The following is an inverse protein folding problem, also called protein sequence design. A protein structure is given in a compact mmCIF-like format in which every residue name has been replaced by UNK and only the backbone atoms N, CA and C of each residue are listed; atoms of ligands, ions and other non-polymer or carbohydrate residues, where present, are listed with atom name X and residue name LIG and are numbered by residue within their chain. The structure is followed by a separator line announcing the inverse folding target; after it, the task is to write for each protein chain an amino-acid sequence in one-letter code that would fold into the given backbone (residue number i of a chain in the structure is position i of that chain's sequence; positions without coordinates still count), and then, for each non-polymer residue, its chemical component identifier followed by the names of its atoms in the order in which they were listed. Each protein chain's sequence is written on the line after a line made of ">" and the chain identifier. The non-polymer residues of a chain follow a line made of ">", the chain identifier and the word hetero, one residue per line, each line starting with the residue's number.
data_IF_558007897676
#
_entry.id   IF_558007897676
#
_cell.length_a   1.000
_cell.length_b   1.000
_cell.length_c   1.000
_cell.angle_alpha   90.00
_cell.angle_beta   90.00
_cell.angle_gamma   90.00
#
_symmetry.space_group_name_H-M   'P 1'
#
loop_
_entity.id
_entity.type
_entity.pdbx_description
1 polymer ?
#
# COMPACT_ATOMS: atom_id res chain seq x y z
N UNK A 1 -42.47 -18.46 71.02
CA UNK A 1 -41.47 -18.47 69.11
C UNK A 1 -41.00 -16.84 68.92
N UNK A 2 -39.62 -16.89 69.02
CA UNK A 2 -39.18 -15.55 68.93
C UNK A 2 -39.59 -14.65 67.78
N UNK A 3 -40.73 -13.60 67.94
CA UNK A 3 -41.09 -13.07 66.95
C UNK A 3 -39.63 -12.21 65.76
N UNK A 4 -38.75 -12.13 66.01
CA UNK A 4 -37.73 -11.54 65.31
C UNK A 4 -37.11 -12.68 64.37
N UNK A 5 -37.20 -14.03 64.67
CA UNK A 5 -37.02 -14.88 63.77
C UNK A 5 -38.65 -15.45 62.91
N UNK A 6 -39.56 -15.07 63.21
CA UNK A 6 -40.62 -14.89 62.28
C UNK A 6 -40.44 -13.82 61.02
N UNK A 7 -40.06 -12.63 61.46
CA UNK A 7 -39.31 -11.96 60.07
C UNK A 7 -38.77 -12.15 59.74
N UNK A 8 -37.03 -12.79 59.63
CA UNK A 8 -36.50 -13.24 59.07
C UNK A 8 -36.80 -14.49 57.98
N UNK A 9 -37.64 -15.21 58.07
CA UNK A 9 -38.42 -16.01 57.49
C UNK A 9 -39.05 -15.43 56.40
N UNK A 10 -39.66 -14.45 56.78
CA UNK A 10 -40.57 -14.02 55.98
C UNK A 10 -39.95 -13.08 54.86
N UNK A 11 -38.50 -12.33 55.29
CA UNK A 11 -37.93 -11.58 54.14
C UNK A 11 -37.07 -12.37 53.48
N UNK A 12 -36.62 -13.84 53.93
CA UNK A 12 -35.95 -14.36 52.72
C UNK A 12 -36.86 -15.40 51.82
N UNK A 13 -38.14 -15.10 52.18
CA UNK A 13 -39.01 -15.73 51.11
C UNK A 13 -39.61 -14.80 49.89
N UNK A 14 -39.80 -13.69 50.63
CA UNK A 14 -39.82 -12.46 49.59
C UNK A 14 -38.28 -12.52 48.85
N UNK A 15 -37.29 -12.20 49.65
CA UNK A 15 -36.26 -12.04 48.27
C UNK A 15 -36.16 -13.32 47.56
N UNK A 16 -36.46 -14.69 47.58
CA UNK A 16 -36.37 -15.49 46.57
C UNK A 16 -37.31 -15.51 45.63
N UNK A 17 -38.81 -15.16 45.84
CA UNK A 17 -39.85 -14.88 45.62
C UNK A 17 -39.52 -13.51 44.28
N UNK A 18 -38.66 -12.33 44.53
CA UNK A 18 -37.77 -11.17 43.81
C UNK A 18 -37.11 -11.68 43.03
N UNK A 19 -35.98 -12.65 43.09
CA UNK A 19 -35.15 -13.39 42.66
C UNK A 19 -35.24 -14.10 41.30
N UNK A 20 -36.60 -15.11 41.43
CA UNK A 20 -37.37 -15.77 40.68
C UNK A 20 -38.17 -14.90 39.66
N UNK A 21 -39.30 -13.83 39.78
CA UNK A 21 -39.20 -12.86 38.89
C UNK A 21 -38.36 -12.20 38.45
N UNK A 22 -36.82 -12.03 38.59
CA UNK A 22 -35.99 -11.20 37.59
C UNK A 22 -35.11 -12.18 36.78
N UNK A 23 -35.61 -13.08 37.13
CA UNK A 23 -34.73 -14.41 36.11
C UNK A 23 -35.75 -14.62 35.33
N UNK A 24 -37.22 -14.37 35.57
CA UNK A 24 -38.18 -15.05 34.41
C UNK A 24 -37.63 -13.64 33.62
N UNK A 25 -38.10 -12.37 33.91
CA UNK A 25 -37.85 -11.14 33.66
C UNK A 25 -36.97 -11.14 32.05
N UNK A 26 -35.89 -11.35 33.01
CA UNK A 26 -34.32 -11.59 31.99
C UNK A 26 -34.54 -12.95 30.83
N UNK A 27 -35.18 -13.46 31.03
CA UNK A 27 -35.59 -15.05 29.80
C UNK A 27 -36.65 -14.56 28.92
N UNK A 28 -37.60 -13.83 29.30
CA UNK A 28 -38.13 -13.30 28.03
C UNK A 28 -37.75 -12.05 27.06
N UNK A 29 -37.22 -11.04 28.09
CA UNK A 29 -36.62 -10.35 27.41
C UNK A 29 -35.18 -10.75 26.11
N UNK A 30 -34.64 -11.78 26.85
CA UNK A 30 -33.62 -12.69 25.84
C UNK A 30 -34.57 -13.44 24.86
N UNK A 31 -35.12 -13.86 25.33
CA UNK A 31 -36.66 -14.62 24.32
C UNK A 31 -36.71 -13.73 22.84
N UNK A 32 -37.28 -12.13 23.34
CA UNK A 32 -37.71 -11.18 22.56
C UNK A 32 -36.50 -10.98 21.61
N UNK A 33 -35.49 -10.71 22.00
CA UNK A 33 -34.24 -10.22 21.34
C UNK A 33 -33.63 -11.54 20.38
N UNK A 34 -33.78 -12.60 20.57
CA UNK A 34 -33.89 -13.94 19.69
C UNK A 34 -34.53 -13.49 18.68
N UNK A 35 -35.62 -13.53 18.70
CA UNK A 35 -36.61 -13.55 18.13
C UNK A 35 -37.34 -12.55 17.24
N UNK A 36 -36.25 -11.18 17.46
CA UNK A 36 -36.21 -10.17 16.27
C UNK A 36 -34.74 -10.55 15.76
N UNK A 37 -33.91 -11.18 15.77
CA UNK A 37 -32.72 -11.46 15.59
C UNK A 37 -33.18 -12.52 14.17
N UNK A 38 -34.23 -13.37 14.43
CA UNK A 38 -34.20 -14.45 13.49
C UNK A 38 -35.56 -13.69 12.57
N UNK A 39 -35.88 -12.57 12.93
CA UNK A 39 -37.25 -12.26 11.99
C UNK A 39 -36.22 -11.06 10.60
N UNK A 40 -34.86 -10.61 11.52
CA UNK A 40 -34.02 -10.37 10.36
C UNK A 40 -33.44 -10.95 9.89
N UNK A 41 -32.97 -12.22 9.89
CA UNK A 41 -32.55 -13.39 8.84
C UNK A 41 -33.49 -13.67 8.19
N UNK A 42 -34.78 -13.54 8.20
CA UNK A 42 -36.12 -13.93 6.82
C UNK A 42 -35.98 -13.09 5.63
N UNK A 43 -35.59 -11.66 6.33
CA UNK A 43 -35.69 -10.43 4.92
C UNK A 43 -34.40 -10.35 3.77
N UNK A 44 -33.21 -11.61 4.44
CA UNK A 44 -32.32 -11.42 3.20
C UNK A 44 -32.14 -12.86 2.89
N UNK A 45 -33.01 -13.03 2.05
CA UNK A 45 -32.66 -14.16 0.93
C UNK A 45 -33.10 -13.35 -0.25
N UNK A 46 -32.10 -13.02 -1.75
CA UNK A 46 -32.50 -13.03 -3.02
C UNK A 46 -32.96 -14.39 -3.59
N UNK A 47 -34.27 -14.50 -4.09
CA UNK A 47 -34.09 -15.60 -4.84
C UNK A 47 -33.60 -15.64 -6.40
N UNK A 48 -33.22 -16.92 -6.50
CA UNK A 48 -32.45 -17.72 -7.72
C UNK A 48 -33.90 -17.94 -8.05
N UNK A 49 -34.34 -18.13 -9.42
CA UNK A 49 -33.51 -18.63 -11.10
C UNK A 49 -34.50 -18.51 -12.18
N UNK A 50 -33.88 -18.69 -12.90
CA UNK A 50 -34.51 -18.86 -14.57
C UNK A 50 -34.35 -17.74 -15.36
N UNK A 51 -33.42 -17.55 -16.31
CA UNK A 51 -33.83 -17.60 -18.01
C UNK A 51 -32.86 -16.59 -18.27
N UNK A 52 -31.86 -17.17 -18.97
CA UNK A 52 -30.98 -17.25 -20.56
C UNK A 52 -29.74 -17.90 -20.33
N UNK A 53 -29.45 -19.34 -20.74
CA UNK A 53 -28.90 -20.01 -20.79
C UNK A 53 -28.61 -20.86 -22.56
N UNK A 54 -28.30 -19.59 -23.49
CA UNK A 54 -28.26 -20.93 -24.37
C UNK A 54 -28.03 -19.76 -25.64
N UNK A 55 -26.50 -18.60 -25.55
CA UNK A 55 -25.59 -18.55 -27.07
C UNK A 55 -24.15 -18.46 -26.82
N UNK A 56 -23.78 -18.47 -25.69
CA UNK A 56 -22.44 -18.14 -25.15
C UNK A 56 -21.46 -19.74 -24.96
N UNK A 57 -21.38 -20.31 -26.44
CA UNK A 57 -20.50 -21.36 -25.91
C UNK A 57 -20.28 -22.23 -27.50
N UNK A 58 -20.13 -20.90 -28.33
CA UNK A 58 -19.07 -21.44 -29.27
C UNK A 58 -18.14 -20.25 -29.98
N UNK A 59 -17.41 -19.22 -29.15
CA UNK A 59 -16.84 -18.66 -29.61
C UNK A 59 -15.63 -18.69 -28.80
N UNK A 60 -15.61 -19.44 -27.63
CA UNK A 60 -14.57 -19.38 -26.71
C UNK A 60 -13.69 -21.09 -27.03
N UNK A 61 -13.81 -21.56 -28.37
CA UNK A 61 -12.64 -22.56 -28.83
C UNK A 61 -12.26 -22.61 -30.00
N UNK A 62 -12.22 -21.50 -30.38
CA UNK A 62 -10.87 -21.09 -31.40
C UNK A 62 -9.72 -20.43 -31.22
N UNK A 63 -9.79 -19.66 -30.18
CA UNK A 63 -8.54 -18.77 -29.33
C UNK A 63 -7.26 -19.59 -28.96
N UNK A 64 -7.17 -21.00 -28.98
CA UNK A 64 -6.57 -21.87 -28.27
C UNK A 64 -5.32 -22.64 -29.48
N UNK A 65 -5.39 -21.93 -30.66
CA UNK A 65 -4.88 -22.92 -31.37
C UNK A 65 -4.18 -21.90 -32.30
N UNK A 66 -3.19 -21.01 -32.08
CA UNK A 66 -2.18 -20.34 -33.13
C UNK A 66 -1.90 -18.89 -32.28
N UNK A 67 -0.61 -18.65 -32.19
CA UNK A 67 0.99 -18.86 -33.02
C UNK A 67 1.83 -19.23 -31.51
N UNK A 68 2.25 -20.28 -31.82
CA UNK A 68 3.59 -20.55 -31.43
C UNK A 68 4.85 -21.03 -32.62
N UNK A 69 5.42 -20.15 -32.97
CA UNK A 69 6.54 -21.09 -33.46
C UNK A 69 7.50 -19.66 -34.80
N UNK A 70 8.69 -19.78 -34.13
CA UNK A 70 10.35 -19.08 -34.96
C UNK A 70 10.07 -17.56 -34.82
N UNK A 71 11.26 -16.87 -34.86
CA UNK A 71 12.26 -17.35 -34.54
C UNK A 71 13.24 -16.05 -34.64
N UNK A 72 14.43 -16.17 -33.87
CA UNK A 72 15.69 -15.22 -33.51
C UNK A 72 15.73 -14.68 -34.95
N UNK A 73 15.69 -13.16 -34.63
CA UNK A 73 17.04 -12.34 -35.61
C UNK A 73 18.06 -11.32 -34.22
N UNK A 74 19.18 -11.31 -33.99
CA UNK A 74 20.29 -10.56 -33.40
C UNK A 74 21.18 -10.07 -34.77
N UNK A 75 20.56 -8.14 -34.64
CA UNK A 75 21.50 -7.26 -35.83
C UNK A 75 22.05 -5.77 -34.55
N UNK A 76 22.80 -6.22 -34.11
CA UNK A 76 23.87 -5.44 -34.37
C UNK A 76 23.51 -4.15 -34.55
N UNK A 77 24.78 -2.82 -33.36
CA UNK A 77 24.95 -1.65 -34.06
C UNK A 77 25.57 -1.33 -35.43
N UNK A 78 24.85 0.01 -36.12
CA UNK A 78 25.81 1.05 -36.66
C UNK A 78 26.11 2.21 -36.50
N UNK A 79 26.94 2.78 -35.78
CA UNK A 79 26.85 4.74 -36.15
C UNK A 79 27.41 4.70 -37.11
N UNK A 80 26.74 5.77 -37.75
CA UNK A 80 27.41 6.38 -39.13
C UNK A 80 27.36 8.17 -38.95
N UNK A 81 28.47 8.93 -38.64
CA UNK A 81 28.43 10.29 -38.96
C UNK A 81 28.11 11.02 -40.62
N UNK A 82 27.19 11.50 -40.63
CA UNK A 82 28.12 12.60 -42.15
C UNK A 82 27.28 13.67 -41.65
N UNK A 83 28.25 14.94 -42.11
CA UNK A 83 28.29 16.12 -42.13
C UNK A 83 28.20 16.48 -43.50
N UNK A 84 27.49 17.51 -44.16
CA UNK A 84 27.09 18.39 -45.30
C UNK A 84 26.05 19.25 -45.21
N UNK A 85 25.54 19.91 -45.40
CA UNK A 85 26.10 21.50 -46.04
C UNK A 85 25.11 22.28 -45.73
N UNK A 86 25.20 23.73 -45.71
CA UNK A 86 24.86 25.03 -45.70
C UNK A 86 23.67 24.77 -46.94
N UNK A 87 22.62 25.58 -46.59
CA UNK A 87 22.12 26.40 -47.76
C UNK A 87 20.98 27.17 -47.43
N UNK A 88 21.03 28.65 -47.64
CA UNK A 88 20.11 29.83 -46.68
C UNK A 88 18.59 29.72 -47.10
N UNK A 89 17.73 29.64 -46.39
CA UNK A 89 16.44 29.63 -47.15
C UNK A 89 15.32 30.51 -45.64
N UNK A 90 15.76 31.58 -45.83
CA UNK A 90 15.08 32.01 -43.97
C UNK A 90 13.52 32.30 -44.55
N UNK A 91 12.88 30.88 -44.29
CA UNK A 91 11.25 30.91 -43.63
C UNK A 91 11.04 30.65 -42.04
N UNK A 92 10.07 31.91 -41.87
CA UNK A 92 9.78 31.58 -40.34
C UNK A 92 9.24 30.44 -39.58
N UNK A 93 10.56 29.08 -39.22
CA UNK A 93 9.49 28.08 -38.53
C UNK A 93 9.22 28.70 -37.23
N UNK A 94 7.90 28.29 -37.43
CA UNK A 94 7.12 28.19 -35.79
C UNK A 94 7.55 27.42 -34.69
N UNK A 95 7.71 28.40 -33.98
CA UNK A 95 8.05 27.48 -32.59
C UNK A 95 7.70 26.38 -32.17
N UNK A 96 8.74 25.30 -32.25
CA UNK A 96 8.79 23.62 -31.87
C UNK A 96 7.99 23.63 -30.38
N UNK A 97 6.82 23.51 -30.48
CA UNK A 97 6.10 23.24 -29.24
C UNK A 97 7.17 22.52 -28.07
N UNK A 98 8.07 22.98 -27.06
CA UNK A 98 8.35 23.24 -25.46
C UNK A 98 7.08 22.80 -24.83
N UNK A 99 6.49 21.43 -25.05
CA UNK A 99 4.47 21.74 -24.62
C UNK A 99 4.56 21.43 -23.04
N UNK A 100 4.55 22.71 -22.59
CA UNK A 100 4.27 23.09 -21.14
C UNK A 100 2.91 21.90 -20.73
N UNK A 101 3.47 20.76 -20.59
CA UNK A 101 2.51 19.90 -19.83
C UNK A 101 2.11 20.65 -18.98
N UNK A 102 0.62 20.68 -18.86
CA UNK A 102 -0.53 20.94 -18.30
C UNK A 102 -1.31 20.51 -18.05
N UNK A 103 -1.58 20.21 -16.78
CA UNK A 103 -2.38 18.85 -16.18
C UNK A 103 -4.10 18.85 -16.98
N UNK A 104 -4.52 17.66 -17.94
CA UNK A 104 -4.98 17.82 -18.63
C UNK A 104 -6.71 18.04 -18.14
N UNK A 105 -7.84 18.71 -18.31
CA UNK A 105 -8.93 18.76 -17.99
C UNK A 105 -9.35 17.36 -18.75
N UNK A 106 -10.46 16.76 -18.33
CA UNK A 106 -11.19 15.37 -18.64
C UNK A 106 -12.56 15.69 -18.67
N UNK A 107 -13.54 15.26 -19.31
CA UNK A 107 -14.77 15.55 -19.26
C UNK A 107 -15.54 14.25 -18.28
N UNK A 108 -16.77 14.36 -17.72
CA UNK A 108 -17.22 12.98 -16.90
C UNK A 108 -17.26 11.94 -18.20
N UNK A 109 -17.81 12.55 -19.23
CA UNK A 109 -18.30 11.05 -20.32
C UNK A 109 -16.66 10.12 -20.20
N UNK A 110 -15.59 11.35 -20.58
CA UNK A 110 -14.42 10.63 -21.34
C UNK A 110 -14.15 9.68 -20.12
N UNK A 111 -14.56 9.84 -19.14
CA UNK A 111 -13.78 8.76 -17.76
C UNK A 111 -14.99 7.99 -17.40
N UNK A 112 -16.28 8.43 -17.90
CA UNK A 112 -17.12 7.20 -17.91
C UNK A 112 -17.24 5.92 -18.30
N UNK A 113 -16.87 6.17 -20.11
CA UNK A 113 -16.43 5.46 -21.02
C UNK A 113 -15.26 4.64 -20.11
N UNK A 114 -14.23 5.43 -19.89
CA UNK A 114 -13.01 4.64 -19.68
C UNK A 114 -13.13 4.02 -18.57
N UNK A 115 -13.62 3.89 -17.90
CA UNK A 115 -14.09 3.17 -16.36
C UNK A 115 -15.12 1.88 -16.59
N UNK A 116 -16.09 2.24 -17.61
CA UNK A 116 -17.02 1.36 -18.04
C UNK A 116 -17.74 1.42 -17.12
N UNK A 117 -18.18 2.60 -17.37
CA UNK A 117 -19.86 3.29 -16.44
C UNK A 117 -19.08 3.20 -14.83
N UNK A 118 -17.97 3.41 -14.36
CA UNK A 118 -17.74 3.16 -13.03
C UNK A 118 -17.98 1.99 -12.47
N UNK A 119 -17.76 0.88 -13.23
CA UNK A 119 -18.35 -0.50 -12.89
C UNK A 119 -17.63 -0.82 -11.66
N UNK A 120 -18.17 -1.55 -10.30
CA UNK A 120 -17.78 -2.42 -9.17
C UNK A 120 -16.65 -3.18 -10.23
N UNK A 121 -16.85 -4.05 -11.18
CA UNK A 121 -15.35 -4.70 -11.71
C UNK A 121 -13.96 -4.07 -11.53
N UNK A 122 -14.00 -2.41 -12.00
CA UNK A 122 -13.04 -1.74 -12.37
C UNK A 122 -12.99 -0.94 -10.94
N UNK A 123 -13.33 -1.23 -10.05
CA UNK A 123 -12.66 -0.65 -8.51
C UNK A 123 -11.87 -1.46 -8.13
N UNK A 124 -10.67 -0.44 -7.76
CA UNK A 124 -9.64 -0.75 -7.15
C UNK A 124 -9.63 -1.19 -5.79
N UNK A 125 -10.23 0.43 -4.83
CA UNK A 125 -10.26 0.98 -3.45
C UNK A 125 -11.17 2.01 -3.26
N UNK A 126 -11.82 1.89 -2.16
CA UNK A 126 -13.00 2.74 -1.67
C UNK A 126 -13.40 3.50 -3.21
N UNK A 127 -13.01 5.04 -3.42
CA UNK A 127 -13.49 5.44 -4.65
C UNK A 127 -12.49 5.62 -5.82
N UNK A 128 -11.82 4.94 -6.05
CA UNK A 128 -10.58 4.53 -7.19
C UNK A 128 -11.32 4.06 -7.95
N UNK A 129 -11.05 3.75 -8.92
CA UNK A 129 -11.54 3.28 -10.15
C UNK A 129 -10.52 2.83 -11.29
N UNK A 130 -9.83 1.29 -11.77
CA UNK A 130 -8.80 1.42 -13.15
C UNK A 130 -9.92 1.90 -14.48
N UNK A 131 -8.79 2.80 -15.12
CA UNK A 131 -9.54 2.96 -16.39
C UNK A 131 -8.73 2.68 -17.43
N UNK A 132 -9.21 3.26 -18.43
CA UNK A 132 -8.13 3.10 -20.06
C UNK A 132 -8.07 4.42 -20.93
N UNK A 133 -7.42 5.46 -20.25
CA UNK A 133 -7.61 6.57 -21.29
C UNK A 133 -6.60 6.70 -22.48
N UNK A 134 -7.26 6.98 -23.98
CA UNK A 134 -6.04 6.91 -25.05
C UNK A 134 -5.22 5.79 -24.91
N UNK A 135 -5.70 4.57 -24.39
CA UNK A 135 -4.89 3.05 -24.87
C UNK A 135 -3.97 3.15 -23.41
N UNK A 136 -4.19 4.16 -22.49
CA UNK A 136 -2.91 3.69 -21.34
C UNK A 136 -4.10 3.85 -19.94
N UNK A 137 -3.64 2.61 -19.05
CA UNK A 137 -4.18 2.36 -17.66
C UNK A 137 -4.28 3.11 -17.18
N UNK A 138 -4.96 4.25 -16.50
CA UNK A 138 -5.11 5.36 -15.07
C UNK A 138 -5.88 4.77 -14.09
N UNK A 139 -6.11 5.20 -13.01
CA UNK A 139 -6.37 5.38 -12.30
C UNK A 139 -7.07 6.16 -11.84
N UNK A 140 -8.25 6.53 -11.78
CA UNK A 140 -9.55 7.89 -12.02
C UNK A 140 -10.21 7.31 -10.52
N UNK A 141 -9.48 8.64 -9.57
CA UNK A 141 -10.07 8.91 -7.97
C UNK A 141 -11.31 9.73 -7.91
N UNK A 142 -12.60 9.70 -7.56
CA UNK A 142 -13.89 10.07 -7.32
C UNK A 142 -13.25 10.81 -5.85
N UNK A 143 -13.92 12.06 -6.13
CA UNK A 143 -13.48 12.59 -4.98
C UNK A 143 -14.51 14.11 -4.55
N UNK A 144 -14.73 14.71 -3.42
CA UNK A 144 -15.48 15.86 -3.30
C UNK A 144 -14.93 17.37 -3.92
N UNK A 145 -15.56 18.49 -4.19
CA UNK A 145 -15.16 19.90 -4.87
C UNK A 145 -14.14 20.21 -3.47
N UNK A 146 -14.36 20.12 -2.21
CA UNK A 146 -13.95 20.75 -1.04
C UNK A 146 -12.21 20.20 -0.86
N UNK A 147 -12.19 18.76 -1.42
CA UNK A 147 -11.12 18.34 -1.42
C UNK A 147 -9.98 18.56 -2.37
N UNK A 148 -10.83 18.98 -4.00
CA UNK A 148 -9.73 19.57 -5.27
C UNK A 148 -9.01 20.90 -4.80
N UNK A 149 -10.29 21.81 -4.00
CA UNK A 149 -9.62 22.98 -3.75
C UNK A 149 -8.65 23.01 -2.50
N UNK A 150 -8.97 21.83 -2.15
CA UNK A 150 -7.01 21.57 -1.18
C UNK A 150 -5.92 20.99 -2.12
N UNK A 151 -5.88 20.74 -3.30
CA UNK A 151 -5.06 20.47 -3.85
C UNK A 151 -4.39 21.34 -4.70
N UNK A 152 -2.66 21.40 -4.10
CA UNK A 152 -2.06 21.98 -4.98
C UNK A 152 -1.25 21.76 -5.84
N UNK A 153 -2.28 21.96 -6.78
CA UNK A 153 -1.90 21.92 -8.47
C UNK A 153 -0.76 22.63 -8.97
N UNK A 154 -0.19 23.12 -8.36
CA UNK A 154 0.86 24.32 -8.72
C UNK A 154 2.43 23.26 -8.41
N UNK A 155 2.10 22.11 -7.50
CA UNK A 155 3.31 21.69 -7.45
C UNK A 155 3.38 20.15 -8.93
N UNK A 156 2.39 20.17 -9.54
CA UNK A 156 2.03 19.05 -10.42
C UNK A 156 2.32 20.21 -12.17
N UNK A 157 2.17 21.24 -12.08
CA UNK A 157 2.16 22.14 -12.98
C UNK A 157 3.76 22.53 -13.55
N UNK A 158 4.54 22.44 -13.32
CA UNK A 158 6.01 22.67 -12.87
C UNK A 158 6.63 22.41 -14.09
N UNK A 159 7.22 22.33 -15.27
CA UNK A 159 7.67 21.61 -16.67
C UNK A 159 8.99 20.34 -16.23
N UNK A 160 9.66 20.80 -14.47
CA UNK A 160 10.82 20.54 -14.16
C UNK A 160 10.48 19.65 -12.94
N UNK A 161 9.37 18.62 -12.62
CA UNK A 161 9.14 18.90 -11.70
C UNK A 161 8.08 17.37 -11.12
N UNK A 162 8.61 16.82 -12.34
CA UNK A 162 8.17 15.26 -12.11
C UNK A 162 9.43 14.25 -11.17
N UNK A 163 9.28 14.01 -10.59
CA UNK A 163 10.17 12.78 -9.76
C UNK A 163 9.58 10.97 -10.12
N UNK A 164 10.33 10.13 -10.49
CA UNK A 164 10.29 8.86 -10.74
C UNK A 164 9.29 8.11 -10.30
N UNK A 165 9.86 8.87 -8.61
CA UNK A 165 9.26 8.07 -7.51
C UNK A 165 8.02 8.47 -7.14
N UNK A 166 7.24 9.46 -7.61
CA UNK A 166 6.18 10.48 -7.17
C UNK A 166 4.89 9.73 -8.31
N UNK A 167 4.02 9.09 -7.87
CA UNK A 167 2.64 9.59 -9.00
C UNK A 167 2.44 10.20 -9.14
N UNK A 168 2.23 10.23 -10.51
CA UNK A 168 1.72 11.43 -11.45
C UNK A 168 0.31 11.44 -11.36
N UNK A 169 -0.29 13.14 -11.21
CA UNK A 169 -1.54 13.11 -11.73
C UNK A 169 -1.69 13.91 -13.16
N UNK A 170 -2.62 13.28 -13.76
CA UNK A 170 -2.25 13.40 -15.43
C UNK A 170 -3.49 14.58 -15.68
N UNK A 171 -4.58 14.76 -15.08
CA UNK A 171 -5.66 15.81 -14.79
C UNK A 171 -6.68 15.43 -14.10
N UNK A 172 -7.84 15.72 -14.69
CA UNK A 172 -8.53 16.28 -13.55
C UNK A 172 -9.73 16.52 -13.97
N UNK A 173 -11.27 16.52 -13.81
CA UNK A 173 -12.43 16.45 -13.85
C UNK A 173 -13.33 17.14 -12.78
N UNK A 174 -14.10 18.73 -13.47
CA UNK A 174 -14.67 19.04 -12.53
C UNK A 174 -15.90 18.92 -13.12
N UNK A 175 -17.20 18.78 -11.75
CA UNK A 175 -18.39 18.64 -11.94
C UNK A 175 -18.82 19.69 -12.64
N UNK A 176 -19.59 19.73 -13.99
CA UNK A 176 -20.25 20.27 -14.60
C UNK A 176 -21.67 20.80 -14.18
N UNK A 177 -21.96 20.51 -12.68
CA UNK A 177 -23.03 20.98 -12.15
C UNK A 177 -24.99 20.65 -12.77
N UNK A 178 -24.50 19.91 -13.47
CA UNK A 178 -25.35 19.35 -14.15
C UNK A 178 -25.98 18.47 -13.73
N UNK A 179 -27.78 18.42 -12.93
CA UNK A 179 -28.01 17.41 -12.49
C UNK A 179 -28.40 16.34 -13.16
N UNK A 180 -27.85 14.97 -13.63
CA UNK A 180 -28.26 13.60 -14.70
C UNK A 180 -29.28 13.14 -13.76
N UNK A 181 -30.32 12.34 -14.14
CA UNK A 181 -30.95 11.52 -13.08
C UNK A 181 -29.97 10.05 -13.46
N UNK A 182 -29.02 9.87 -13.53
CA UNK A 182 -28.26 8.62 -13.29
C UNK A 182 -27.21 8.44 -12.75
N UNK A 183 -26.06 9.92 -12.39
CA UNK A 183 -25.51 9.82 -10.85
C UNK A 183 -25.72 11.23 -10.11
N UNK A 184 -25.37 11.38 -8.91
CA UNK A 184 -25.34 12.75 -8.38
C UNK A 184 -24.48 13.40 -9.29
N UNK A 185 -24.28 14.30 -9.85
CA UNK A 185 -23.33 14.94 -10.66
C UNK A 185 -22.44 16.01 -9.73
N UNK A 186 -22.12 15.84 -8.80
CA UNK A 186 -21.38 16.92 -8.13
C UNK A 186 -19.89 16.01 -7.52
N UNK A 187 -19.93 15.09 -8.05
CA UNK A 187 -18.55 14.48 -7.62
C UNK A 187 -17.55 14.57 -9.07
N UNK A 188 -16.52 15.17 -8.21
CA UNK A 188 -15.42 15.38 -9.02
C UNK A 188 -14.01 14.53 -9.27
N UNK A 189 -13.15 15.05 -10.14
CA UNK A 189 -12.22 13.28 -10.42
C UNK A 189 -10.93 13.96 -11.12
N UNK A 190 -9.91 12.98 -10.34
CA UNK A 190 -8.86 13.14 -10.39
C UNK A 190 -8.03 11.71 -11.36
N UNK A 191 -7.52 12.11 -11.75
CA UNK A 191 -6.70 11.00 -13.01
C UNK A 191 -5.29 11.26 -12.55
N UNK A 192 -4.66 9.96 -12.65
CA UNK A 192 -3.68 9.51 -12.10
C UNK A 192 -2.84 8.70 -12.81
N UNK A 193 -1.79 7.93 -12.96
CA UNK A 193 -1.18 7.46 -13.65
C UNK A 193 -1.30 5.90 -12.79
N UNK A 194 -1.41 4.79 -13.59
CA UNK A 194 -1.76 3.34 -12.84
C UNK A 194 -0.32 2.86 -12.76
N UNK A 195 -0.31 2.81 -11.08
CA UNK A 195 0.51 1.55 -10.79
C UNK A 195 0.52 0.21 -11.01
N UNK A 196 0.66 -0.59 -11.67
CA UNK A 196 0.07 -1.95 -11.83
C UNK A 196 -0.03 -3.06 -11.16
N UNK A 197 0.92 -2.64 -10.00
CA UNK A 197 1.43 -4.03 -8.70
C UNK A 197 0.73 -3.54 -7.65
N UNK A 198 -0.02 -2.36 -7.95
CA UNK A 198 -0.98 -1.99 -6.51
C UNK A 198 0.24 -1.02 -5.14
N UNK A 199 -0.47 -1.12 -4.35
CA UNK A 199 0.21 -0.64 -2.79
C UNK A 199 1.16 -1.54 -2.00
N UNK A 200 2.12 -1.18 -1.47
CA UNK A 200 3.07 -1.71 -1.16
C UNK A 200 2.86 -2.65 0.19
N UNK A 201 1.59 -2.19 0.79
CA UNK A 201 0.67 -2.83 1.88
C UNK A 201 0.30 -4.08 1.18
N UNK A 202 -0.31 -4.25 0.09
CA UNK A 202 -1.08 -5.41 -0.23
C UNK A 202 0.29 -6.80 -0.32
N UNK A 203 1.52 -5.88 -0.78
CA UNK A 203 2.73 -7.04 -0.95
C UNK A 203 3.45 -7.34 0.54
N UNK A 204 2.97 -6.76 1.81
CA UNK A 204 3.20 -6.77 2.45
C UNK A 204 3.33 -7.44 3.89
N UNK A 205 1.10 -6.95 3.80
CA UNK A 205 0.55 -7.58 4.49
C UNK A 205 -0.74 -8.37 4.17
N UNK A 206 -0.89 -8.33 2.64
CA UNK A 206 -1.94 -8.78 1.68
C UNK A 206 -1.20 -10.15 1.79
N UNK A 207 -2.31 -11.48 2.43
CA UNK A 207 -2.00 -12.73 2.15
C UNK A 207 -2.83 -13.01 0.86
N UNK A 208 -2.98 -12.15 -0.14
CA UNK A 208 -3.83 -12.03 -1.01
C UNK A 208 -3.20 -11.12 -2.42
N UNK A 209 -2.25 -11.85 -2.85
CA UNK A 209 -1.42 -11.10 -4.04
C UNK A 209 -2.30 -11.88 -5.07
N UNK A 210 -3.55 -11.73 -5.12
CA UNK A 210 -3.99 -11.22 -6.66
C UNK A 210 -5.17 -11.27 -6.79
N UNK A 211 -5.86 -10.28 -7.26
CA UNK A 211 -7.49 -10.37 -7.63
C UNK A 211 -7.50 -11.36 -9.14
N UNK A 212 -6.11 -12.11 -9.27
CA UNK A 212 -6.36 -12.80 -10.66
C UNK A 212 -6.38 -14.28 -9.79
N UNK A 213 -7.50 -15.65 -9.85
CA UNK A 213 -7.19 -16.53 -9.26
C UNK A 213 -6.02 -17.75 -9.45
N UNK A 214 -5.29 -16.84 -10.67
CA UNK A 214 -3.86 -17.55 -11.49
C UNK A 214 -2.23 -17.42 -10.56
N UNK A 215 -2.89 -16.50 -8.85
CA UNK A 215 -1.54 -15.88 -8.40
C UNK A 215 -1.63 -16.21 -7.04
N UNK A 216 -2.54 -16.96 -7.00
CA UNK A 216 -2.84 -17.11 -5.76
C UNK A 216 -2.30 -18.61 -5.47
N UNK A 217 -1.73 -19.05 -6.40
CA UNK A 217 -1.22 -20.71 -5.97
C UNK A 217 0.64 -20.24 -6.65
N UNK A 218 0.58 -19.07 -6.57
CA UNK A 218 2.47 -18.74 -6.69
C UNK A 218 3.06 -18.17 -5.66
N UNK A 219 2.61 -17.75 -4.45
CA UNK A 219 3.09 -17.26 -3.02
C UNK A 219 3.66 -16.17 -3.25
N UNK A 220 3.66 -15.27 -4.21
CA UNK A 220 4.19 -13.97 -4.76
C UNK A 220 4.56 -13.18 -3.68
N UNK A 221 5.86 -13.00 -2.99
CA UNK A 221 6.37 -11.78 -2.02
C UNK A 221 7.41 -11.27 -2.93
N UNK A 222 7.61 -9.78 -2.21
CA UNK A 222 8.67 -9.49 -2.74
C UNK A 222 10.30 -9.80 -1.73
N UNK A 223 11.14 -9.96 -2.70
CA UNK A 223 12.50 -10.61 -2.98
C UNK A 223 13.18 -9.48 -1.90
N UNK A 224 14.08 -9.64 -0.76
CA UNK A 224 15.35 -8.97 -0.19
C UNK A 224 15.48 -7.84 -1.35
N UNK A 225 16.09 -7.95 -2.37
CA UNK A 225 16.35 -6.56 -3.85
C UNK A 225 15.12 -5.88 -3.77
N UNK A 226 13.98 -6.26 -3.81
CA UNK A 226 13.43 -5.32 -4.38
C UNK A 226 12.52 -4.53 -3.21
N UNK A 227 13.23 -5.07 -2.08
CA UNK A 227 12.39 -4.47 -0.36
C UNK A 227 13.29 -2.67 -0.68
N UNK A 228 14.50 -3.12 -0.20
CA UNK A 228 15.89 -2.34 -0.70
C UNK A 228 15.36 -1.20 -2.08
N UNK A 229 15.13 -1.84 -3.09
CA UNK A 229 15.09 -0.21 -3.91
C UNK A 229 14.01 0.14 -3.56
N UNK A 230 12.49 -0.53 -3.40
CA UNK A 230 11.26 -0.12 -2.61
C UNK A 230 11.68 1.27 -1.73
N UNK A 231 12.60 1.08 -0.46
CA UNK A 231 12.68 1.78 0.61
C UNK A 231 13.75 3.03 -0.38
N UNK A 232 14.64 2.57 -1.17
CA UNK A 232 15.40 3.85 -2.32
C UNK A 232 14.58 4.76 -2.24
N UNK A 233 13.83 3.74 -3.91
CA UNK A 233 12.79 4.81 -4.48
C UNK A 233 11.77 5.86 -3.31
N UNK A 234 11.36 5.36 -2.26
CA UNK A 234 10.70 6.13 -1.18
C UNK A 234 11.17 6.97 -0.60
N UNK A 235 12.75 6.93 -0.13
CA UNK A 235 13.63 7.81 0.15
C UNK A 235 14.20 9.07 -0.81
N UNK A 236 13.94 8.62 -2.19
CA UNK A 236 14.40 9.40 -3.20
C UNK A 236 13.36 10.94 -3.25
N UNK A 237 12.01 10.24 -3.18
CA UNK A 237 10.78 10.96 -3.66
C UNK A 237 10.75 11.90 -2.10
N UNK A 238 11.28 11.38 -0.73
CA UNK A 238 11.05 12.62 0.25
C UNK A 238 12.33 13.27 0.28
N UNK A 239 13.22 12.94 0.00
CA UNK A 239 14.42 14.21 -0.58
C UNK A 239 14.42 14.46 -1.54
N UNK A 240 13.56 14.55 -2.82
CA UNK A 240 13.12 15.59 -3.33
C UNK A 240 11.89 16.70 -2.66
N UNK A 241 11.10 16.51 -2.36
CA UNK A 241 9.84 17.04 -1.27
C UNK A 241 10.60 17.86 -0.32
N UNK A 242 11.49 17.26 0.32
CA UNK A 242 11.86 18.20 1.74
C UNK A 242 13.02 18.77 1.62
N UNK A 243 14.20 18.73 0.60
CA UNK A 243 15.29 19.17 0.12
C UNK A 243 15.35 19.65 -1.40
N UNK A 244 14.29 19.35 -2.18
CA UNK A 244 14.55 19.89 -3.77
C UNK A 244 13.39 20.69 -4.12
N UNK A 245 12.45 20.78 -3.56
CA UNK A 245 11.42 21.85 -3.71
C UNK A 245 11.49 22.80 -2.82
N UNK A 246 11.32 24.49 -3.22
CA UNK A 246 11.34 25.64 -2.51
C UNK A 246 9.87 26.11 -2.79
N UNK A 247 9.06 26.33 -1.79
CA UNK A 247 9.27 25.99 -0.27
C UNK A 247 9.49 24.34 -0.03
N UNK A 248 10.20 24.32 1.06
CA UNK A 248 9.78 22.53 1.19
C UNK A 248 8.63 21.96 1.40
N UNK A 249 8.34 20.42 0.98
CA UNK A 249 6.82 20.01 1.37
C UNK A 249 6.97 19.03 1.88
N UNK A 250 6.04 19.30 2.49
CA UNK A 250 6.04 17.51 4.36
C UNK A 250 4.51 16.99 3.25
N UNK A 251 5.00 15.48 3.52
CA UNK A 251 3.99 14.81 3.04
C UNK A 251 2.64 14.71 3.48
N UNK A 252 3.01 14.34 5.36
CA UNK A 252 1.84 14.22 6.32
C UNK A 252 1.30 13.00 6.14
N UNK A 253 1.45 12.20 4.93
CA UNK A 253 0.33 10.95 5.19
C UNK A 253 1.19 9.88 4.21
N UNK A 254 2.64 9.47 4.61
CA UNK A 254 3.56 8.58 4.69
C UNK A 254 2.78 7.80 5.16
N UNK A 255 2.83 6.18 4.23
CA UNK A 255 2.26 5.50 4.86
C UNK A 255 1.97 3.91 3.58
N UNK A 256 2.31 2.48 4.29
CA UNK A 256 2.56 1.40 2.87
C UNK A 256 1.51 1.45 2.22
N UNK A 257 0.01 2.05 2.09
CA UNK A 257 -0.88 2.00 1.40
C UNK A 257 -0.67 3.16 0.31
N UNK A 258 0.01 4.17 1.08
CA UNK A 258 -0.14 5.21 -0.30
C UNK A 258 1.59 5.17 -0.96
N UNK A 259 1.89 3.99 -1.08
CA UNK A 259 3.51 3.97 -1.62
C UNK A 259 2.72 2.80 -2.68
N UNK A 260 3.30 2.88 -3.71
CA UNK A 260 2.10 2.07 -5.08
C UNK A 260 3.37 1.70 -5.50
N UNK A 261 3.35 0.34 -6.62
CA UNK A 261 4.51 -0.55 -6.93
C UNK A 261 3.99 -0.37 -8.97
N UNK A 262 4.78 0.15 -9.61
CA UNK A 262 5.02 0.13 -11.03
C UNK A 262 5.09 -1.49 -11.34
N UNK A 263 5.22 -1.62 -13.00
CA UNK A 263 5.32 -3.06 -13.10
C UNK A 263 6.74 -3.51 -13.13
N UNK A 264 7.72 -2.84 -12.87
CA UNK A 264 9.02 -3.27 -12.65
C UNK A 264 9.13 -3.18 -10.97
N UNK A 265 8.03 -3.04 -10.30
CA UNK A 265 8.41 -2.75 -8.58
C UNK A 265 9.19 -1.95 -8.25
N UNK A 266 8.86 -0.32 -9.16
CA UNK A 266 9.54 0.77 -8.57
C UNK A 266 8.44 1.23 -7.57
N UNK A 267 9.03 2.36 -6.91
CA UNK A 267 7.66 3.13 -5.80
C UNK A 267 7.72 4.11 -5.86
N UNK A 268 6.25 4.40 -6.24
CA UNK A 268 5.95 5.61 -6.36
C UNK A 268 4.65 6.07 -5.42
N UNK A 269 5.06 6.98 -4.47
CA UNK A 269 4.59 7.68 -3.48
C UNK A 269 3.45 8.40 -3.91
N UNK A 270 2.27 8.10 -3.68
CA UNK A 270 0.85 8.98 -4.38
C UNK A 270 1.11 10.19 -2.90
N UNK A 271 -0.54 10.76 -3.10
CA UNK A 271 -1.14 11.79 -2.12
C UNK A 271 -0.51 12.76 -2.04
N UNK A 272 0.77 12.92 -3.23
CA UNK A 272 1.72 14.49 -3.30
C UNK A 272 0.48 15.52 -3.51
N UNK A 273 0.91 16.86 -3.08
CA UNK A 273 -0.04 17.57 -2.92
C UNK A 273 -1.28 17.30 -2.29
N UNK A 274 -1.44 16.80 -1.82
CA UNK A 274 -3.03 16.52 -0.84
C UNK A 274 -3.02 16.49 0.93
N UNK A 275 -2.04 16.99 1.40
CA UNK A 275 -1.45 17.42 2.66
C UNK A 275 -2.86 18.11 3.61
N UNK A 276 -3.68 18.71 3.02
CA UNK A 276 -4.84 19.34 3.84
C UNK A 276 -5.46 18.52 3.70
N UNK A 277 -5.41 17.72 2.64
CA UNK A 277 -6.74 16.49 2.35
C UNK A 277 -6.79 15.53 3.70
N UNK A 278 -5.39 15.35 4.47
CA UNK A 278 -5.72 14.48 5.52
C UNK A 278 -6.07 14.73 6.67
N UNK A 279 -6.33 16.16 7.03
CA UNK A 279 -7.16 16.99 8.26
C UNK A 279 -8.21 16.75 8.44
N UNK A 280 -9.67 16.14 7.09
CA UNK A 280 -10.82 16.12 6.99
C UNK A 280 -11.28 14.56 6.89
N UNK A 281 -9.96 13.39 7.09
CA UNK A 281 -10.36 11.54 7.29
C UNK A 281 -10.45 11.89 8.67
N UNK A 282 -9.98 12.60 9.57
CA UNK A 282 -9.95 12.43 11.06
C UNK A 282 -10.88 12.65 11.96
N UNK A 283 -11.96 13.41 11.05
CA UNK A 283 -13.30 13.96 11.70
C UNK A 283 -14.13 12.29 11.33
N UNK A 284 -14.50 11.58 12.53
CA UNK A 284 -16.04 10.73 11.97
C UNK A 284 -17.11 11.81 11.39
N UNK A 285 -17.19 11.86 9.71
CA UNK A 285 -18.03 12.56 9.31
C UNK A 285 -19.64 11.54 9.56
N UNK A 286 -20.47 11.85 10.20
CA UNK A 286 -21.84 11.05 10.24
C UNK A 286 -22.29 10.48 8.66
N UNK A 287 -22.21 9.53 8.48
CA UNK A 287 -22.00 8.30 7.70
C UNK A 287 -23.37 8.54 7.31
N UNK A 288 -23.44 9.18 5.43
CA UNK A 288 -24.81 9.55 5.11
C UNK A 288 -25.33 8.26 5.44
N UNK A 289 -26.49 7.70 5.25
CA UNK A 289 -27.09 6.16 5.24
C UNK A 289 -27.40 6.08 3.81
N UNK A 290 -26.33 6.34 2.79
CA UNK A 290 -26.47 5.38 0.92
C UNK A 290 -25.29 4.86 1.37
N UNK A 291 -25.80 3.67 1.91
CA UNK A 291 -24.49 2.47 1.74
C UNK A 291 -23.65 2.38 0.46
N UNK A 292 -22.52 2.62 0.99
CA UNK A 292 -21.21 2.39 0.08
C UNK A 292 -20.20 1.74 0.55
N UNK A 293 -19.71 0.50 0.93
CA UNK A 293 -18.62 0.25 1.04
C UNK A 293 -17.78 0.74 2.04
N UNK A 294 -17.57 0.05 2.95
CA UNK A 294 -16.55 -0.23 4.04
C UNK A 294 -15.21 -0.34 3.80
N UNK A 295 -14.58 0.46 4.81
CA UNK A 295 -13.28 0.89 4.90
C UNK A 295 -13.15 -0.10 5.40
N UNK A 296 -11.99 -1.41 4.54
CA UNK A 296 -11.84 -2.78 5.15
C UNK A 296 -10.69 -3.26 6.65
N UNK A 297 -10.85 -1.79 7.22
CA UNK A 297 -9.67 -1.20 7.65
C UNK A 297 -9.84 -1.18 9.35
N UNK A 298 -8.68 -1.39 10.41
CA UNK A 298 -8.72 -0.86 11.43
C UNK A 298 -8.02 0.17 11.57
N UNK A 299 -8.94 1.51 11.64
CA UNK A 299 -9.12 3.02 11.88
C UNK A 299 -7.44 2.98 12.86
N UNK A 300 -7.38 2.64 13.62
CA UNK A 300 -6.15 1.76 14.54
C UNK A 300 -4.49 2.07 13.84
N UNK A 301 -4.25 1.70 12.64
CA UNK A 301 -3.10 1.43 11.64
C UNK A 301 -2.79 2.87 11.05
N UNK A 302 -3.87 3.79 10.79
CA UNK A 302 -3.06 4.89 10.59
C UNK A 302 -2.22 5.75 11.99
N UNK A 303 -2.62 5.43 12.44
CA UNK A 303 -2.35 5.60 14.11
C UNK A 303 -1.19 5.92 14.52
N UNK A 304 -0.54 4.10 14.17
CA UNK A 304 0.74 3.80 13.91
C UNK A 304 1.89 4.74 13.12
N UNK A 305 1.54 5.53 12.24
CA UNK A 305 2.30 6.01 11.40
C UNK A 305 2.78 7.34 11.76
N UNK A 306 1.92 7.72 12.95
CA UNK A 306 1.61 9.01 13.66
C UNK A 306 3.48 9.46 14.54
N UNK A 307 4.05 10.90 14.20
CA UNK A 307 5.02 10.85 14.74
C UNK A 307 4.49 11.65 16.48
N UNK A 308 5.16 11.25 17.50
CA UNK A 308 4.91 11.97 18.97
C UNK A 308 4.89 13.27 18.68
N UNK A 309 5.82 13.75 18.41
CA UNK A 309 5.73 15.80 18.25
C UNK A 309 4.37 16.04 17.46
N UNK A 310 4.09 15.78 16.19
CA UNK A 310 2.65 15.66 16.20
C UNK A 310 1.52 15.11 16.56
N UNK A 311 1.27 14.41 17.12
CA UNK A 311 -0.16 13.93 18.01
C UNK A 311 0.56 14.85 19.29
N UNK A 312 1.50 15.19 19.92
CA UNK A 312 1.52 15.70 21.20
C UNK A 312 1.22 17.62 21.23
N UNK A 313 1.80 18.18 19.47
CA UNK A 313 2.08 19.86 20.01
C UNK A 313 1.28 20.19 18.13
N UNK A 314 0.94 19.18 17.46
CA UNK A 314 0.70 19.23 16.38
C UNK A 314 1.55 19.94 15.30
N UNK A 315 2.39 19.63 16.01
CA UNK A 315 4.41 20.24 15.19
C UNK A 315 4.73 19.89 13.80
N UNK A 316 5.06 20.59 12.73
CA UNK A 316 4.71 20.32 11.21
C UNK A 316 6.37 20.19 10.98
N UNK A 317 7.17 19.17 10.25
CA UNK A 317 8.57 19.29 9.83
C UNK A 317 8.50 17.81 8.99
N UNK A 318 9.77 18.26 8.02
CA UNK A 318 9.92 17.21 7.08
C UNK A 318 10.17 15.57 7.95
N UNK A 319 10.88 16.03 9.34
CA UNK A 319 11.35 15.08 10.44
C UNK A 319 9.97 14.05 10.44
N UNK A 320 8.85 14.41 10.72
CA UNK A 320 7.42 13.73 10.49
C UNK A 320 7.02 12.86 9.56
N UNK A 321 7.82 13.08 8.40
CA UNK A 321 7.60 11.99 7.33
C UNK A 321 8.69 11.29 7.32
N UNK A 322 10.02 11.80 8.06
CA UNK A 322 11.11 10.45 8.07
C UNK A 322 10.58 9.50 9.39
N UNK A 323 9.83 9.25 10.09
CA UNK A 323 9.23 8.69 11.21
C UNK A 323 8.27 8.32 10.82
N UNK A 324 7.65 7.99 9.92
CA UNK A 324 6.15 7.38 9.12
C UNK A 324 7.21 6.81 8.22
N UNK A 325 7.92 6.94 7.42
CA UNK A 325 8.47 6.36 6.62
C UNK A 325 9.62 5.29 7.39
N UNK A 326 10.24 5.58 8.79
CA UNK A 326 10.99 4.64 9.80
C UNK A 326 9.62 3.31 9.89
N UNK A 327 8.81 3.59 10.04
CA UNK A 327 7.18 2.30 10.33
C UNK A 327 7.34 1.75 8.93
N UNK A 328 7.28 2.39 7.52
CA UNK A 328 7.41 2.10 6.24
C UNK A 328 8.68 0.41 6.05
N UNK A 329 9.80 1.32 6.93
CA UNK A 329 10.76 0.31 6.66
C UNK A 329 10.90 -0.55 7.97
N UNK A 330 10.49 -0.68 9.10
CA UNK A 330 9.88 -1.86 10.43
C UNK A 330 8.57 -2.87 9.55
N UNK A 331 7.69 -2.09 8.29
CA UNK A 331 6.65 -3.38 7.92
C UNK A 331 7.38 -4.21 6.69
N UNK A 332 8.22 -3.18 6.10
CA UNK A 332 8.97 -4.28 4.95
C UNK A 332 10.41 -4.83 5.61
N UNK A 333 10.82 -4.52 6.60
CA UNK A 333 11.54 -5.68 7.40
C UNK A 333 10.74 -6.94 7.87
N UNK A 334 9.73 -7.04 8.50
CA UNK A 334 8.93 -7.46 9.70
C UNK A 334 7.71 -8.36 8.72
N UNK A 335 7.19 -7.84 7.88
CA UNK A 335 5.82 -8.34 7.17
C UNK A 335 4.58 -8.37 8.07
N UNK A 336 4.59 -7.19 9.54
CA UNK A 336 4.07 -6.87 10.44
C UNK A 336 3.16 -5.70 10.40
N UNK A 337 2.02 -5.20 10.76
CA UNK A 337 1.24 -4.25 10.55
C UNK A 337 1.94 -3.05 11.60
N UNK A 338 1.57 -1.87 11.56
CA UNK A 338 2.30 -0.56 12.27
C UNK A 338 1.91 -1.02 13.72
N UNK A 339 0.72 -1.12 14.04
CA UNK A 339 -0.15 -1.42 15.29
C UNK A 339 -0.78 -3.11 15.44
N UNK A 340 -0.24 -4.00 16.12
CA UNK A 340 -0.57 -5.31 16.34
C UNK A 340 -1.62 -4.97 17.47
N UNK A 341 -2.90 -5.79 17.43
CA UNK A 341 -4.03 -5.71 18.27
C UNK A 341 -3.37 -6.79 18.85
N UNK A 342 -3.29 -6.82 20.27
CA UNK A 342 -3.19 -7.87 21.14
C UNK A 342 -5.11 -8.99 21.19
N UNK A 343 -4.51 -10.50 21.14
CA UNK A 343 -6.18 -10.86 20.65
C UNK A 343 -6.69 -11.68 22.44
N UNK A 344 -5.89 -11.24 23.37
CA UNK A 344 -6.38 -11.66 25.04
C UNK A 344 -5.67 -10.55 25.47
N UNK A 345 -6.26 -10.37 26.84
CA UNK A 345 -5.81 -9.71 28.56
C UNK A 345 -5.10 -9.99 28.90
N UNK A 346 -3.99 -10.50 28.16
CA UNK A 346 -2.48 -10.06 28.84
C UNK A 346 -1.78 -9.09 28.59
N UNK A 347 -1.49 -8.21 29.72
CA UNK A 347 -0.62 -7.13 29.26
C UNK A 347 0.53 -7.04 28.56
N UNK A 348 0.53 -7.44 27.53
CA UNK A 348 0.91 -6.88 26.11
C UNK A 348 0.18 -6.74 25.08
N UNK A 349 -0.12 -5.36 25.32
CA UNK A 349 -1.17 -4.31 25.01
C UNK A 349 -0.52 -4.15 23.75
N UNK A 350 -1.31 -3.85 22.64
CA UNK A 350 -0.80 -3.73 21.51
C UNK A 350 0.47 -3.29 21.05
N UNK A 351 1.38 -3.36 20.65
CA UNK A 351 2.63 -3.22 20.39
C UNK A 351 2.81 -2.37 19.40
N UNK A 352 3.26 -1.27 19.08
CA UNK A 352 3.70 0.04 17.88
C UNK A 352 4.82 -0.81 17.46
N UNK A 353 4.92 -1.12 16.00
CA UNK A 353 6.38 -1.11 15.48
C UNK A 353 7.47 -0.27 16.23
N UNK A 354 7.27 1.18 15.96
CA UNK A 354 8.45 1.59 16.79
C UNK A 354 8.92 1.47 18.07
N UNK A 355 7.97 0.76 19.20
CA UNK A 355 8.17 -0.06 20.33
C UNK A 355 8.94 -1.15 20.01
N UNK A 356 8.36 -2.17 19.91
CA UNK A 356 9.12 -3.12 19.64
C UNK A 356 10.51 -3.46 19.16
N UNK A 357 10.84 -2.54 17.86
CA UNK A 357 12.13 -2.44 17.52
C UNK A 357 13.24 -1.99 18.81
N UNK A 358 12.37 -0.97 19.40
CA UNK A 358 13.36 -0.57 20.46
C UNK A 358 13.75 -1.42 21.32
N UNK A 359 12.83 -2.48 22.04
CA UNK A 359 12.73 -3.16 22.88
C UNK A 359 13.44 -5.17 22.15
N UNK A 360 13.32 -4.89 20.88
CA UNK A 360 14.46 -5.79 20.55
C UNK A 360 16.32 -5.49 20.58
N UNK A 361 16.24 -4.25 20.26
CA UNK A 361 17.67 -3.52 20.11
C UNK A 361 18.71 -3.62 21.66
N UNK A 362 17.22 -3.69 22.55
CA UNK A 362 17.73 -2.82 24.27
C UNK A 362 17.98 -4.28 24.36
N UNK A 363 17.83 -5.04 23.93
CA UNK A 363 17.70 -6.97 24.58
C UNK A 363 19.15 -7.35 24.39
N UNK A 364 19.68 -8.69 25.36
CA UNK A 364 20.83 -8.92 25.30
C UNK A 364 21.23 -9.81 24.59
N UNK A 365 20.12 -10.49 23.57
CA UNK A 365 20.22 -11.87 22.64
C UNK A 365 19.69 -10.52 21.24
N UNK A 366 20.46 -9.32 20.64
CA UNK A 366 19.82 -9.01 19.47
C UNK A 366 19.58 -9.65 18.09
N UNK A 367 20.39 -10.23 17.81
CA UNK A 367 20.64 -10.90 16.57
C UNK A 367 19.58 -11.79 16.61
N UNK A 368 19.45 -13.20 17.27
CA UNK A 368 18.41 -13.75 17.21
C UNK A 368 16.92 -13.25 16.95
N UNK A 369 17.08 -12.74 18.46
CA UNK A 369 15.40 -12.08 18.31
C UNK A 369 15.45 -10.67 17.02
N UNK A 370 16.14 -10.30 16.03
CA UNK A 370 16.02 -9.87 14.91
C UNK A 370 15.75 -10.87 14.14
N UNK A 371 16.25 -12.04 13.96
CA UNK A 371 15.68 -13.08 12.71
C UNK A 371 14.58 -13.39 12.77
N UNK A 372 14.03 -13.76 14.78
CA UNK A 372 12.82 -13.87 14.71
C UNK A 372 11.90 -12.78 14.25
N UNK A 373 12.24 -12.12 13.99
CA UNK A 373 11.18 -10.60 14.15
C UNK A 373 11.45 -10.55 12.60
N UNK A 374 12.09 -10.38 11.82
CA UNK A 374 11.96 -10.87 9.74
C UNK A 374 11.17 -11.45 9.58
N UNK A 375 10.89 -10.54 8.53
CA UNK A 375 9.54 -11.71 7.72
C UNK A 375 9.93 -12.83 7.47
N UNK A 376 8.81 -13.74 7.78
CA UNK A 376 9.18 -15.51 7.36
C UNK A 376 9.00 -14.99 5.93
N UNK A 377 8.94 -14.65 5.07
CA UNK A 377 8.52 -14.97 3.59
C UNK A 377 10.06 -14.55 3.29
N UNK A 378 10.65 -13.98 3.41
CA UNK A 378 12.34 -14.30 3.41
C UNK A 378 13.16 -15.14 3.57
N UNK A 379 12.72 -15.88 4.11
CA UNK A 379 13.19 -17.09 4.96
C UNK A 379 14.55 -16.69 5.41
N UNK A 380 16.09 -17.45 4.84
CA UNK A 380 17.09 -17.18 4.88
C UNK A 380 17.44 -16.21 3.21
N UNK A 381 16.78 -15.52 2.74
CA UNK A 381 17.22 -15.27 1.42
C UNK A 381 17.45 -13.64 1.51
N UNK A 382 18.44 -13.39 2.80
CA UNK A 382 18.64 -12.16 2.59
C UNK A 382 20.36 -11.51 3.86
N UNK A 383 20.84 -10.93 2.95
CA UNK A 383 22.25 -11.08 4.14
C UNK A 383 22.05 -10.15 5.61
N UNK A 384 22.30 -10.88 6.59
CA UNK A 384 21.68 -10.61 8.03
C UNK A 384 22.27 -9.14 8.43
N UNK A 385 23.59 -8.72 7.74
CA UNK A 385 24.68 -7.63 8.03
C UNK A 385 23.97 -6.29 7.77
N UNK A 386 23.40 -6.24 6.16
CA UNK A 386 22.73 -5.55 5.66
C UNK A 386 21.49 -5.29 6.54
N UNK A 387 20.66 -6.39 6.58
CA UNK A 387 19.51 -6.53 6.99
C UNK A 387 19.58 -5.41 8.60
N UNK A 388 20.76 -5.88 9.30
CA UNK A 388 21.01 -5.51 10.63
C UNK A 388 20.95 -3.74 10.33
N UNK A 389 21.82 -3.14 9.20
CA UNK A 389 22.27 -2.09 8.94
C UNK A 389 20.83 -1.15 8.84
N UNK A 390 19.87 -1.99 7.95
CA UNK A 390 18.82 -1.37 8.10
C UNK A 390 17.81 -1.40 8.69
N UNK A 391 17.75 -2.44 9.63
CA UNK A 391 16.98 -1.96 11.42
C UNK A 391 17.31 -0.95 11.79
N UNK A 392 19.04 -0.69 11.98
CA UNK A 392 19.49 0.40 12.72
C UNK A 392 19.20 2.03 12.24
N UNK A 393 18.90 1.97 10.63
CA UNK A 393 18.20 2.94 9.89
C UNK A 393 16.64 3.27 10.75
N UNK A 394 16.46 2.35 10.48
CA UNK A 394 14.95 2.05 10.31
C UNK A 394 14.31 2.50 11.96
N UNK A 395 14.86 2.13 13.13
CA UNK A 395 15.07 3.00 14.43
C UNK A 395 15.48 3.96 14.16
N UNK A 396 16.66 4.67 13.81
CA UNK A 396 17.19 5.65 13.78
C UNK A 396 15.70 6.84 13.18
N UNK A 397 15.22 6.14 12.26
CA UNK A 397 14.00 7.02 11.72
C UNK A 397 12.93 7.31 12.96
N UNK A 398 12.55 6.24 13.17
CA UNK A 398 11.61 6.55 14.34
C UNK A 398 11.98 6.78 15.56
N UNK A 399 13.08 7.47 16.21
CA UNK A 399 13.58 8.04 17.28
C UNK A 399 11.94 9.21 17.73
N UNK A 400 12.14 9.28 19.17
CA UNK A 400 11.00 10.03 19.95
C UNK A 400 11.38 11.66 19.46
N UNK A 401 12.55 12.17 19.87
CA UNK A 401 13.09 13.08 19.65
C UNK A 401 13.36 13.32 17.65
N UNK A 402 12.57 14.50 17.07
CA UNK A 402 12.67 14.45 15.76
C UNK A 402 14.37 15.09 15.41
N UNK A 403 15.08 15.68 16.28
CA UNK A 403 16.01 16.13 15.84
C UNK A 403 17.24 14.99 15.58
N UNK A 404 17.12 13.63 16.19
CA UNK A 404 17.83 12.63 16.23
C UNK A 404 17.37 11.72 15.20
N UNK A 405 16.71 12.36 14.24
CA UNK A 405 15.80 11.53 13.27
C UNK A 405 16.70 11.71 11.84
N UNK A 406 17.50 11.07 11.02
CA UNK A 406 18.37 11.63 9.72
C UNK A 406 17.07 12.52 8.63
N UNK A 407 18.18 13.28 8.10
CA UNK A 407 17.24 13.94 7.12
C UNK A 407 17.36 13.13 5.70
N UNK A 408 16.23 13.32 4.84
CA UNK A 408 15.57 12.38 4.10
C UNK A 408 17.02 12.09 3.27
N UNK A 409 18.39 13.12 2.84
CA UNK A 409 19.04 13.19 2.04
C UNK A 409 20.19 11.86 2.77
N UNK A 410 20.38 12.07 4.27
CA UNK A 410 21.18 10.92 4.69
C UNK A 410 20.42 9.79 4.62
N UNK A 411 19.07 9.12 4.70
CA UNK A 411 18.11 8.59 4.33
C UNK A 411 18.64 7.58 3.08
N UNK A 412 18.76 8.90 2.16
CA UNK A 412 19.18 8.05 0.43
C UNK A 412 20.29 7.19 0.30
N UNK A 413 21.61 7.87 0.98
CA UNK A 413 23.10 7.79 1.26
C UNK A 413 23.21 6.66 1.99
N UNK A 414 22.42 6.17 2.76
CA UNK A 414 22.61 4.97 3.65
C UNK A 414 21.78 3.81 2.56
N UNK A 415 21.01 4.14 2.76
CA UNK A 415 20.04 2.97 1.67
C UNK A 415 20.74 2.84 0.11
N UNK A 416 21.23 3.67 -0.40
CA UNK A 416 21.84 3.41 -1.76
C UNK A 416 23.30 2.69 -1.19
N UNK A 417 24.09 2.83 -0.15
CA UNK A 417 25.15 1.96 -0.07
C UNK A 417 24.62 0.37 0.57
N UNK A 418 23.40 0.33 0.66
CA UNK A 418 22.59 -1.09 1.33
C UNK A 418 22.05 -1.98 0.11
N UNK A 419 22.06 -0.89 -1.01
CA UNK A 419 21.70 -1.87 -2.51
C UNK A 419 22.62 -1.70 -3.12
N UNK A 420 23.87 -1.59 -2.84
CA UNK A 420 24.88 -1.77 -3.72
C UNK A 420 25.72 -2.85 -2.81
N UNK A 421 25.84 -3.07 -1.85
CA UNK A 421 25.85 -3.86 -0.94
C UNK A 421 25.57 -5.26 -0.96
N UNK A 422 24.13 -5.56 -1.52
CA UNK A 422 23.06 -6.34 -1.41
C UNK A 422 23.39 -7.12 -3.11
N UNK A 423 23.86 -6.16 -3.54
CA UNK A 423 24.05 -6.46 -5.48
C UNK A 423 25.54 -7.26 -5.77
N UNK A 424 26.53 -7.10 -4.54
CA UNK A 424 28.28 -7.46 -4.93
C UNK A 424 28.14 -9.24 -4.08
N UNK A 425 27.44 -8.83 -3.14
CA UNK A 425 26.83 -10.23 -2.05
C UNK A 425 26.29 -11.25 -3.27
N UNK A 426 25.64 -11.51 -3.64
CA UNK A 426 24.73 -11.97 -4.77
C UNK A 426 25.22 -12.31 -6.11
N UNK A 427 26.34 -11.24 -6.46
CA UNK A 427 27.53 -11.54 -7.74
C UNK A 427 28.07 -12.51 -6.88
N UNK A 428 28.99 -12.93 -6.06
CA UNK A 428 29.20 -13.34 -5.39
C UNK A 428 29.30 -15.00 -4.93
N UNK A 429 27.85 -15.07 -4.21
CA UNK A 429 26.99 -16.31 -4.40
C UNK A 429 27.08 -16.78 -5.49
N UNK A 430 26.46 -16.30 -6.58
CA UNK A 430 26.21 -16.77 -7.74
C UNK A 430 27.65 -17.53 -8.74
N UNK A 431 28.78 -16.83 -8.43
CA UNK A 431 30.31 -17.16 -8.81
C UNK A 431 30.47 -18.66 -8.23
N UNK A 432 29.96 -18.61 -6.54
CA UNK A 432 30.42 -19.81 -5.80
C UNK A 432 29.66 -20.89 -5.75
N UNK A 433 28.19 -20.31 -6.75
CA UNK A 433 27.41 -21.71 -6.78
C UNK A 433 27.34 -22.10 -8.46
N UNK A 434 27.96 -21.82 -9.23
CA UNK A 434 28.35 -21.86 -10.92
C UNK A 434 30.56 -22.66 -10.69
N UNK A 435 30.92 -22.62 -9.41
CA UNK A 435 31.58 -23.77 -9.45
C UNK A 435 31.38 -25.03 -9.60
N UNK A 436 32.06 -25.92 -10.79
CA UNK A 436 31.67 -27.31 -11.41
C UNK A 436 32.73 -27.93 -9.52
N UNK A 437 31.54 -29.19 -9.18
CA UNK A 437 32.15 -30.00 -8.16
C UNK A 437 33.57 -30.66 -8.89
N UNK A 438 34.63 -30.28 -9.00
CA UNK A 438 35.78 -31.23 -9.40
C UNK A 438 35.89 -32.44 -8.49
N UNK A 439 35.56 -33.39 -8.22
CA UNK A 439 35.53 -34.84 -7.50
C UNK A 439 37.36 -34.87 -7.42
N UNK A 440 38.21 -34.66 -6.80
CA UNK A 440 39.24 -35.22 -6.18
C UNK A 440 39.51 -36.31 -6.76
N UNK A 441 40.96 -36.97 -7.90
CA UNK A 441 40.58 -38.01 -8.20
C UNK A 441 41.67 -38.85 -6.78
N UNK A 442 40.55 -40.31 -6.65
CA UNK A 442 41.11 -41.09 -5.92
C UNK A 442 42.82 -41.31 -5.92
N UNK A 443 43.92 -41.41 -5.33
CA UNK A 443 44.94 -41.88 -5.55
C UNK A 443 45.09 -43.12 -5.43
N UNK A 444 44.83 -44.02 -6.33
CA UNK A 444 45.14 -45.86 -6.91
C UNK A 444 46.56 -45.67 -6.15
N UNK A 445 46.73 -46.75 -4.96
CA UNK A 445 47.97 -47.09 -4.35
C UNK A 445 48.37 -48.14 -5.34
N UNK A 446 49.41 -48.49 -6.39
CA UNK A 446 50.14 -49.21 -6.94
C UNK A 446 49.94 -50.21 -6.21
N UNK A 447 49.78 -51.98 -5.83
CA UNK A 447 50.43 -52.87 -5.23
C UNK A 447 50.84 -53.65 -6.39
N UNK A 448 51.76 -53.97 -6.20
CA UNK A 448 52.37 -56.10 -6.63
C UNK A 448 52.32 -55.73 -8.25
N UNK A 449 53.58 -55.85 -9.44
CA UNK A 449 54.64 -57.31 -8.37
C UNK A 449 55.58 -57.25 -9.78
N UNK A 450 56.78 -57.63 -9.42
CA UNK A 450 57.97 -58.30 -10.15
C UNK A 450 58.39 -57.64 -11.51
#
# INVERSE_FOLDING_TARGET
>A
MNPKMRAIRVYIAVSMLAFVICIVVAASVFYVIVCKRRKKKKKMKPKHCLSCNRSVDLELQQLSLSVRTASEKKVSFESSSQMESLDDHILPTTPRKVAAMVVESYTVEELRVATTEFSSTNLIEGSVYHGRLKGKDVAVKCTSPDTISKIKFELFQSPNRFHSNIIRLLGFCMGDGTITNTIATHDEFLVFEYAKNGSLKDWIHGGLAMKSHFIASCSCFLTWNQRLNICLDVANALQYMHQVLNPSYVHRNMKSRNIFLDEEFHAKVGNFGMEECVRYQNYPEEVPASGYLYSTYPSSWDEGYIAPEYSNSGAISPSMDIYAFGIVLLEILSGKPPIRRGKSESKDDGCRLSERIKHILNSGIVAEKVREWMDNALGENYPFEVAMKLVNLARECVDDDPSLRPTAGEVVVKLTELVAEGEEEQVIVRESSCRPLVAQPFAIKDVNDF
#
